data_IF_204927500233
#
_entry.id   IF_204927500233
#
_cell.length_a   1.000
_cell.length_b   1.000
_cell.length_c   1.000
_cell.angle_alpha   90.00
_cell.angle_beta   90.00
_cell.angle_gamma   90.00
#
_symmetry.space_group_name_H-M   'P 1'
#
loop_
_entity.id
_entity.type
_entity.pdbx_description
1 polymer ?
#
# COMPACT_ATOMS: atom_id res chain seq x y z
N UNK A 1 -6.91 19.43 -16.95
CA UNK A 1 -7.01 20.54 -16.21
C UNK A 1 -6.70 19.90 -15.30
N UNK A 2 -7.63 18.66 -14.26
CA UNK A 2 -7.60 18.18 -13.19
C UNK A 2 -6.18 18.07 -12.90
N UNK A 3 -4.85 16.74 -13.81
CA UNK A 3 -4.01 16.20 -13.20
C UNK A 3 -2.28 17.21 -13.39
N UNK A 4 -3.03 18.49 -13.95
CA UNK A 4 -1.99 19.26 -13.85
C UNK A 4 -1.94 20.54 -13.20
N UNK A 5 -2.96 20.40 -12.28
CA UNK A 5 -3.16 20.76 -10.66
C UNK A 5 -2.89 19.86 -9.85
N UNK A 6 -2.96 18.54 -9.84
CA UNK A 6 -2.11 17.47 -8.95
C UNK A 6 -0.76 17.67 -9.45
N UNK A 7 0.12 17.52 -10.09
CA UNK A 7 1.12 17.77 -10.78
C UNK A 7 1.98 19.10 -9.36
N UNK A 8 1.37 20.17 -9.76
CA UNK A 8 1.82 21.36 -9.01
C UNK A 8 1.15 21.18 -7.38
N UNK A 9 0.43 20.18 -7.18
CA UNK A 9 -0.31 20.68 -5.48
C UNK A 9 0.65 19.65 -4.76
N UNK A 10 1.02 18.42 -5.69
CA UNK A 10 1.61 17.34 -4.94
C UNK A 10 2.96 17.43 -4.36
N UNK A 11 3.85 18.70 -4.47
CA UNK A 11 5.15 18.95 -4.23
C UNK A 11 4.89 19.05 -2.56
N UNK A 12 3.59 20.15 -2.92
CA UNK A 12 2.90 21.15 -1.48
C UNK A 12 2.64 20.19 -0.30
N UNK A 13 1.66 19.24 -1.14
CA UNK A 13 0.84 18.07 -0.29
C UNK A 13 1.71 17.71 0.67
N UNK A 14 2.79 16.93 -0.32
CA UNK A 14 4.01 16.13 0.10
C UNK A 14 4.41 16.51 1.25
N UNK A 15 5.09 17.68 1.12
CA UNK A 15 5.85 18.53 2.25
C UNK A 15 5.47 18.71 3.04
N UNK A 16 4.09 19.36 3.35
CA UNK A 16 2.98 19.54 4.33
C UNK A 16 2.41 18.22 5.30
N UNK A 17 2.36 17.23 4.35
CA UNK A 17 1.49 16.42 5.21
C UNK A 17 2.00 15.49 6.24
N UNK A 18 0.92 14.74 6.91
CA UNK A 18 1.56 14.13 8.10
C UNK A 18 2.66 13.15 8.20
N UNK A 19 3.60 13.00 9.09
CA UNK A 19 4.69 11.53 8.66
C UNK A 19 3.99 10.47 8.73
N UNK A 20 3.02 10.19 9.36
CA UNK A 20 2.05 9.11 9.56
C UNK A 20 0.90 8.92 9.17
N UNK A 21 0.86 9.64 7.70
CA UNK A 21 -0.13 9.33 6.58
C UNK A 21 0.30 8.72 5.57
N UNK A 22 -0.33 7.91 4.79
CA UNK A 22 0.57 6.60 4.11
C UNK A 22 -0.92 6.55 2.73
N UNK A 23 -2.22 7.04 3.08
CA UNK A 23 -3.00 6.90 2.29
C UNK A 23 -2.84 7.65 0.82
N UNK A 24 -3.31 7.73 -0.28
CA UNK A 24 -3.38 8.01 -1.58
C UNK A 24 -1.77 9.04 -1.84
N UNK A 25 -0.58 8.71 -1.17
CA UNK A 25 0.54 9.43 -1.26
C UNK A 25 1.81 9.17 -2.38
N UNK A 26 2.38 9.52 -3.02
CA UNK A 26 3.37 9.30 -3.84
C UNK A 26 4.31 8.01 -2.80
N UNK A 27 4.68 6.82 -3.17
CA UNK A 27 5.46 6.06 -2.60
C UNK A 27 5.19 5.71 -1.16
N UNK A 28 4.59 5.67 -1.31
CA UNK A 28 3.91 5.37 0.35
C UNK A 28 2.59 3.51 0.14
N UNK A 29 2.62 2.64 0.98
CA UNK A 29 2.13 1.74 1.22
C UNK A 29 1.00 1.06 2.27
N UNK A 30 -0.15 0.95 1.70
CA UNK A 30 -0.61 -0.24 2.66
C UNK A 30 0.31 -0.47 3.93
N UNK A 31 1.38 -1.23 3.36
CA UNK A 31 2.65 -1.94 4.21
C UNK A 31 3.33 -0.99 4.98
N UNK A 32 3.31 0.30 4.21
CA UNK A 32 3.93 1.51 5.40
C UNK A 32 3.20 1.46 6.44
N UNK A 33 2.35 1.75 6.72
CA UNK A 33 1.17 1.84 8.03
C UNK A 33 1.43 0.86 8.69
N UNK A 34 1.35 -0.54 8.02
CA UNK A 34 0.93 -1.48 8.97
C UNK A 34 2.73 -1.81 9.80
N UNK A 35 3.91 -1.68 9.08
CA UNK A 35 5.16 -1.57 9.78
C UNK A 35 5.16 -0.52 10.63
N UNK A 36 4.47 0.31 10.62
CA UNK A 36 4.75 1.55 11.20
C UNK A 36 4.32 1.33 12.56
N UNK A 37 2.58 0.34 12.74
CA UNK A 37 2.38 -0.42 13.34
C UNK A 37 3.19 -0.98 14.35
N UNK A 38 3.54 -2.27 13.95
CA UNK A 38 4.37 -2.85 14.47
C UNK A 38 5.65 -2.16 15.17
N UNK A 39 6.52 -1.74 14.44
CA UNK A 39 7.99 -0.75 14.80
C UNK A 39 7.03 -0.56 16.37
N UNK A 40 5.98 0.14 16.72
CA UNK A 40 5.84 0.93 17.63
C UNK A 40 5.01 0.49 18.84
N UNK A 41 4.12 -1.36 18.39
CA UNK A 41 3.82 -1.95 19.16
C UNK A 41 4.27 -3.29 19.96
N UNK A 42 5.30 -3.65 18.96
CA UNK A 42 6.01 -4.63 19.39
C UNK A 42 7.19 -4.53 20.32
N UNK A 43 7.07 -3.31 21.08
CA UNK A 43 8.27 -2.78 22.21
C UNK A 43 7.78 -3.67 23.30
N UNK A 44 8.88 -3.47 24.61
CA UNK A 44 8.50 -4.45 25.35
C UNK A 44 7.79 -3.34 26.42
N UNK A 45 7.87 -2.36 26.84
CA UNK A 45 6.66 -0.85 26.52
C UNK A 45 6.16 -0.59 25.72
N UNK A 46 4.59 -0.72 25.43
CA UNK A 46 4.40 -0.12 24.21
C UNK A 46 2.53 0.14 24.25
N UNK A 47 1.88 0.76 24.20
CA UNK A 47 0.63 1.13 24.37
C UNK A 47 -0.41 -0.17 24.17
N UNK A 48 -1.19 -0.29 24.85
CA UNK A 48 -1.85 -1.28 24.87
C UNK A 48 -3.06 -0.95 24.52
N UNK A 49 -4.23 0.35 24.32
CA UNK A 49 -5.23 0.20 24.10
C UNK A 49 -5.48 1.44 22.88
N UNK A 50 -6.01 0.75 21.84
CA UNK A 50 -6.32 1.00 20.40
C UNK A 50 -7.43 1.70 20.17
N UNK A 51 -7.64 3.05 19.69
CA UNK A 51 -8.81 3.86 18.95
C UNK A 51 -8.84 3.67 17.48
N UNK A 52 -9.74 2.52 16.96
CA UNK A 52 -10.15 2.26 15.62
C UNK A 52 -11.01 3.73 15.53
N UNK A 53 -10.38 4.63 14.12
CA UNK A 53 -11.41 5.27 13.45
C UNK A 53 -11.59 5.22 12.21
N UNK A 54 -13.24 5.65 11.58
CA UNK A 54 -13.39 5.79 10.73
C UNK A 54 -14.20 7.18 10.38
N UNK A 55 -13.75 7.62 9.06
CA UNK A 55 -14.41 8.97 8.89
C UNK A 55 -15.92 9.21 7.97
N UNK A 56 -16.92 9.40 8.51
CA UNK A 56 -18.10 9.01 7.37
C UNK A 56 -18.40 9.99 6.30
N UNK A 57 -18.03 9.48 5.25
CA UNK A 57 -18.40 10.16 4.45
C UNK A 57 -17.25 11.01 3.80
N UNK A 58 -16.02 10.37 4.09
CA UNK A 58 -14.80 11.22 4.09
C UNK A 58 -14.60 11.72 2.68
N UNK A 59 -14.76 11.66 1.59
CA UNK A 59 -14.93 12.56 0.44
C UNK A 59 -15.64 13.08 -0.33
N UNK A 60 -17.75 12.91 0.84
CA UNK A 60 -18.53 13.57 0.61
C UNK A 60 -19.30 14.57 1.44
N UNK A 61 -18.39 14.19 2.60
CA UNK A 61 -18.53 15.68 3.48
C UNK A 61 -17.71 16.83 4.17
N UNK A 62 -16.54 17.00 3.15
CA UNK A 62 -15.74 17.44 3.54
C UNK A 62 -16.25 19.25 2.86
N UNK A 63 -16.44 20.32 4.02
CA UNK A 63 -16.43 21.46 3.75
C UNK A 63 -15.92 21.91 2.79
N UNK A 64 -17.04 22.88 1.76
CA UNK A 64 -16.25 23.33 0.63
C UNK A 64 -15.61 24.99 0.85
N UNK A 65 -16.11 25.88 1.96
CA UNK A 65 -15.62 26.70 2.58
C UNK A 65 -14.04 26.32 3.00
N UNK A 66 -13.84 25.16 4.01
CA UNK A 66 -12.52 25.01 4.64
C UNK A 66 -11.56 24.66 3.28
N UNK A 67 -11.94 24.24 2.17
CA UNK A 67 -11.06 23.75 0.80
C UNK A 67 -10.72 25.08 0.23
N UNK A 68 -11.41 26.07 -0.07
CA UNK A 68 -11.45 26.94 -0.49
C UNK A 68 -10.49 27.97 0.13
N UNK A 69 -10.67 27.93 1.37
CA UNK A 69 -10.08 28.72 2.38
C UNK A 69 -8.17 28.05 2.56
N UNK A 70 -7.97 26.85 2.62
CA UNK A 70 -7.13 25.84 3.12
C UNK A 70 -6.03 25.71 1.87
N UNK A 71 -6.69 25.41 0.80
CA UNK A 71 -6.12 24.52 -0.13
C UNK A 71 -5.07 25.91 -1.24
N UNK A 72 -3.72 25.84 -1.52
CA UNK A 72 -2.83 26.80 -2.03
C UNK A 72 -3.14 26.22 -3.59
N UNK A 73 -4.69 27.05 -4.17
CA UNK A 73 -4.95 26.85 -5.38
C UNK A 73 -5.79 28.03 -5.99
N UNK A 74 -5.86 28.17 -7.27
CA UNK A 74 -7.04 29.41 -7.60
C UNK A 74 -8.25 28.55 -6.95
N UNK A 75 -8.85 29.79 -6.48
CA UNK A 75 -10.37 29.16 -5.76
C UNK A 75 -11.16 29.33 -6.45
N UNK A 76 -11.19 29.99 -7.94
CA UNK A 76 -12.33 29.80 -9.15
C UNK A 76 -12.63 28.57 -9.38
N UNK A 77 -11.63 28.07 -9.67
CA UNK A 77 -11.60 26.91 -10.40
C UNK A 77 -12.02 25.70 -9.72
N UNK A 78 -10.99 25.66 -7.83
CA UNK A 78 -11.25 24.82 -7.01
C UNK A 78 -13.26 24.89 -6.82
N UNK A 79 -13.32 26.03 -6.78
CA UNK A 79 -15.35 26.04 -7.08
C UNK A 79 -16.03 25.46 -7.50
N UNK A 80 -15.68 26.01 -8.99
CA UNK A 80 -16.27 25.28 -10.43
C UNK A 80 -15.86 23.48 -9.84
N UNK A 81 -14.80 23.22 -9.57
CA UNK A 81 -14.88 21.60 -9.69
C UNK A 81 -15.75 20.88 -8.18
N UNK A 82 -15.80 21.66 -7.42
CA UNK A 82 -16.96 21.15 -6.05
C UNK A 82 -18.31 21.37 -6.23
N UNK A 83 -18.42 22.22 -7.41
CA UNK A 83 -19.75 22.21 -7.48
C UNK A 83 -19.91 21.56 -8.87
N UNK A 84 -19.40 21.45 -9.55
CA UNK A 84 -19.19 19.92 -10.43
C UNK A 84 -19.73 18.56 -10.15
N UNK A 85 -21.18 18.40 -9.89
CA UNK A 85 -21.51 16.80 -9.59
C UNK A 85 -20.53 15.70 -9.96
N UNK A 86 -20.78 14.34 -9.60
CA UNK A 86 -20.45 13.33 -10.59
C UNK A 86 -21.94 12.60 -11.37
N UNK A 87 -21.57 11.51 -11.90
CA UNK A 87 -22.16 10.91 -12.52
C UNK A 87 -21.87 9.31 -12.25
N UNK A 88 -22.98 9.35 -11.52
CA UNK A 88 -22.80 7.19 -11.23
C UNK A 88 -23.54 6.70 -11.80
N UNK A 89 -23.57 5.42 -12.69
CA UNK A 89 -24.51 4.52 -12.87
C UNK A 89 -25.48 5.01 -13.68
N UNK A 90 -25.55 6.15 -14.36
CA UNK A 90 -26.27 6.92 -15.63
C UNK A 90 -27.21 8.33 -14.82
N UNK A 91 -27.04 7.95 -13.17
CA UNK A 91 -27.36 9.38 -12.49
C UNK A 91 -26.31 10.40 -12.26
N UNK A 92 -27.04 11.60 -12.30
CA UNK A 92 -25.99 13.27 -11.83
C UNK A 92 -26.45 13.82 -10.57
N UNK A 93 -25.56 13.52 -9.49
CA UNK A 93 -25.63 13.67 -8.43
C UNK A 93 -24.84 15.19 -8.31
N UNK A 94 -25.54 16.08 -7.85
CA UNK A 94 -25.45 17.14 -7.32
C UNK A 94 -24.20 17.06 -6.05
N UNK A 95 -22.90 17.82 -6.32
CA UNK A 95 -21.88 17.80 -4.76
C UNK A 95 -22.25 19.02 -4.03
N UNK A 96 -23.21 18.85 -2.81
CA UNK A 96 -23.58 20.00 -2.04
C UNK A 96 -22.54 20.42 -1.01
N UNK A 97 -21.27 18.81 -0.55
CA UNK A 97 -20.14 19.17 0.04
C UNK A 97 -19.41 18.08 -0.49
N UNK A 98 -17.74 18.01 0.27
CA UNK A 98 -17.10 17.25 -0.49
C UNK A 98 -16.78 17.47 -1.82
N UNK A 99 -15.45 16.36 -1.80
CA UNK A 99 -14.82 16.51 -3.53
C UNK A 99 -15.36 14.99 -4.49
N UNK A 100 -15.89 15.21 -5.16
CA UNK A 100 -16.81 14.57 -6.49
C UNK A 100 -15.67 13.37 -6.70
N UNK A 101 -16.35 12.07 -6.48
CA UNK A 101 -15.36 10.51 -6.41
C UNK A 101 -15.43 10.61 -7.95
N UNK A 102 -13.78 9.86 -7.88
CA UNK A 102 -13.05 9.78 -8.99
C UNK A 102 -12.52 11.05 -9.27
N UNK A 103 -12.81 12.08 -8.79
CA UNK A 103 -11.58 12.96 -9.53
C UNK A 103 -10.36 12.82 -9.05
N UNK A 104 -9.21 12.78 -10.28
CA UNK A 104 -7.94 12.66 -9.89
C UNK A 104 -6.89 13.14 -8.91
N UNK A 105 -7.47 14.49 -8.61
CA UNK A 105 -7.31 15.97 -7.37
C UNK A 105 -7.54 14.92 -5.77
N UNK A 106 -9.21 14.71 -6.08
CA UNK A 106 -9.42 14.35 -4.81
C UNK A 106 -8.96 13.79 -3.65
N UNK A 107 -8.02 12.69 -4.10
CA UNK A 107 -7.15 12.27 -2.84
C UNK A 107 -6.27 13.14 -2.09
N UNK A 108 -6.16 13.98 -3.19
CA UNK A 108 -4.82 14.59 -2.51
C UNK A 108 -5.46 16.22 -1.60
N UNK A 109 -7.09 16.31 -2.03
CA UNK A 109 -7.60 17.78 -1.50
C UNK A 109 -8.41 17.16 0.11
N UNK A 110 -8.25 15.69 0.03
CA UNK A 110 -9.07 15.12 1.04
C UNK A 110 -7.87 14.81 2.02
N UNK A 111 -6.56 14.36 1.43
CA UNK A 111 -5.32 14.51 2.49
C UNK A 111 -4.82 16.10 3.18
N UNK A 112 -5.21 16.73 2.36
CA UNK A 112 -4.40 17.95 3.08
C UNK A 112 -5.77 18.36 3.54
N UNK A 113 -7.07 18.06 3.74
CA UNK A 113 -7.73 18.88 4.69
C UNK A 113 -7.60 17.55 6.03
N UNK A 114 -7.20 16.79 5.56
CA UNK A 114 -7.14 15.59 7.30
C UNK A 114 -5.42 15.88 7.66
N UNK A 115 -4.38 16.61 7.52
CA UNK A 115 -3.67 16.56 7.34
C UNK A 115 -3.26 17.38 8.83
N UNK A 116 -2.17 17.54 9.88
CA UNK A 116 -2.45 18.66 10.97
C UNK A 116 -3.03 17.83 12.36
N UNK A 117 -3.69 16.43 11.84
CA UNK A 117 -4.17 15.78 13.08
C UNK A 117 -2.85 14.98 14.08
N UNK A 118 -2.38 14.91 13.50
CA UNK A 118 -0.82 14.46 13.65
C UNK A 118 -0.07 15.30 15.02
N UNK A 119 -0.12 16.37 14.03
CA UNK A 119 0.59 17.68 14.64
C UNK A 119 -0.10 18.11 15.70
N UNK A 120 -1.34 18.48 15.66
CA UNK A 120 -1.95 18.69 16.88
C UNK A 120 -2.17 17.77 18.07
N UNK A 121 -2.08 15.95 17.88
CA UNK A 121 -1.99 15.40 18.91
C UNK A 121 -0.57 15.29 19.60
N UNK A 122 0.68 15.29 18.69
CA UNK A 122 1.98 15.64 18.98
C UNK A 122 1.78 17.28 19.90
N UNK A 123 1.34 18.05 19.67
CA UNK A 123 1.57 19.10 20.65
C UNK A 123 0.99 18.84 21.83
N UNK A 124 -0.29 18.45 22.48
CA UNK A 124 -1.16 18.28 23.22
C UNK A 124 -0.63 17.37 24.12
N UNK A 125 0.11 15.91 23.69
CA UNK A 125 0.27 14.56 24.26
C UNK A 125 2.17 14.41 24.54
N UNK A 126 2.46 15.56 23.53
CA UNK A 126 4.06 15.23 23.71
C UNK A 126 5.24 16.38 24.30
N UNK A 127 3.99 16.94 25.03
CA UNK A 127 5.09 18.71 25.03
C UNK A 127 6.19 18.57 26.16
N UNK A 128 6.02 17.35 27.07
CA UNK A 128 7.53 16.89 28.18
C UNK A 128 8.23 15.37 28.05
N UNK A 129 9.52 15.27 27.60
CA UNK A 129 9.88 14.02 27.65
C UNK A 129 9.30 12.82 28.52
N UNK A 130 9.18 12.92 29.06
CA UNK A 130 8.50 12.22 30.76
C UNK A 130 7.47 11.99 30.04
N UNK A 131 6.58 12.88 29.47
CA UNK A 131 5.29 12.45 29.61
C UNK A 131 4.77 11.98 27.91
N UNK A 132 5.60 11.97 27.26
CA UNK A 132 5.69 11.20 25.83
C UNK A 132 5.84 10.13 25.67
N UNK A 133 6.48 9.63 26.65
CA UNK A 133 6.83 7.83 27.23
C UNK A 133 5.64 7.54 28.16
N UNK A 134 4.73 8.09 28.77
CA UNK A 134 3.54 7.76 29.59
C UNK A 134 2.12 8.03 28.75
N UNK A 135 1.78 8.72 28.13
CA UNK A 135 0.51 8.88 27.11
C UNK A 135 0.78 7.37 26.16
N UNK A 136 1.87 7.08 25.37
CA UNK A 136 2.56 6.81 24.20
C UNK A 136 1.19 6.56 22.98
N UNK A 137 0.77 8.06 22.83
CA UNK A 137 0.07 7.87 21.59
C UNK A 137 0.72 8.07 20.33
N UNK A 138 0.46 7.40 19.46
CA UNK A 138 0.65 7.33 18.38
C UNK A 138 -0.76 7.38 17.44
N UNK A 139 -0.08 8.06 16.33
CA UNK A 139 -0.98 8.36 15.19
C UNK A 139 -0.38 7.98 14.10
N UNK A 140 -1.70 6.63 13.36
CA UNK A 140 -1.37 6.35 11.80
C UNK A 140 -2.37 6.39 10.91
N UNK A 141 -2.39 6.79 9.81
CA UNK A 141 -3.50 7.18 8.87
C UNK A 141 -3.28 6.78 7.71
N UNK A 142 -3.86 5.60 7.10
CA UNK A 142 -4.85 5.21 5.76
C UNK A 142 -5.83 6.55 5.02
N UNK A 143 -5.97 7.21 4.29
CA UNK A 143 -7.32 7.74 3.80
C UNK A 143 -7.82 8.28 5.18
N UNK A 144 -9.12 7.88 5.17
CA UNK A 144 -10.02 7.81 6.11
C UNK A 144 -10.10 7.06 7.09
N UNK A 145 -9.21 5.50 7.41
CA UNK A 145 -9.11 4.91 8.15
C UNK A 145 -7.76 5.16 9.24
N UNK A 146 -8.06 5.39 10.31
CA UNK A 146 -6.97 5.73 11.09
C UNK A 146 -7.09 4.97 12.49
N UNK A 147 -5.84 5.43 13.02
CA UNK A 147 -5.40 4.46 14.23
C UNK A 147 -4.86 5.48 14.97
N UNK A 148 -5.66 5.41 16.39
CA UNK A 148 -4.69 6.27 17.51
C UNK A 148 -4.29 5.10 18.83
N UNK A 149 -2.90 5.00 19.19
CA UNK A 149 -2.88 3.91 20.49
C UNK A 149 -2.91 4.83 21.65
N UNK A 150 -3.02 4.60 22.60
CA UNK A 150 -2.84 5.52 24.26
C UNK A 150 -2.24 3.81 25.08
N UNK A 151 -1.96 4.65 26.33
CA UNK A 151 -1.57 3.91 27.71
C UNK A 151 -3.26 3.41 28.20
N UNK A 152 -4.10 3.95 28.33
CA UNK A 152 -5.15 3.94 28.80
C UNK A 152 -6.40 4.18 28.18
N UNK A 153 -7.77 3.27 28.08
CA UNK A 153 -8.46 3.78 27.76
C UNK A 153 -9.55 4.89 28.01
N UNK A 154 -9.25 5.23 29.18
CA UNK A 154 -9.88 6.36 29.33
C UNK A 154 -9.53 7.72 29.24
N UNK A 155 -8.03 7.59 28.70
CA UNK A 155 -6.99 8.66 27.84
C UNK A 155 -8.12 8.91 26.39
N UNK A 156 -8.08 7.56 26.07
CA UNK A 156 -8.93 7.54 24.51
C UNK A 156 -10.10 8.22 24.34
N UNK A 157 -11.22 8.01 25.45
CA UNK A 157 -12.27 8.13 25.34
C UNK A 157 -12.82 9.23 25.71
N UNK A 158 -11.65 10.15 26.86
CA UNK A 158 -11.96 11.18 27.30
C UNK A 158 -11.05 12.43 26.56
N UNK A 159 -9.97 12.53 26.21
CA UNK A 159 -9.26 13.54 25.75
C UNK A 159 -9.15 12.98 24.45
N UNK A 160 -8.43 11.81 23.43
CA UNK A 160 -8.14 11.54 22.44
C UNK A 160 -9.59 12.01 21.64
N UNK A 161 -10.41 10.89 21.99
CA UNK A 161 -11.55 10.89 20.95
C UNK A 161 -12.09 12.38 20.85
N UNK A 162 -12.32 13.31 21.98
CA UNK A 162 -13.25 14.88 22.17
C UNK A 162 -12.21 15.67 20.98
N UNK A 163 -11.11 15.26 21.08
CA UNK A 163 -9.51 16.46 20.50
C UNK A 163 -10.05 15.83 18.60
N UNK A 164 -9.59 14.59 18.07
CA UNK A 164 -10.50 14.24 16.91
C UNK A 164 -11.52 14.59 16.60
N UNK A 165 -12.75 14.68 17.44
CA UNK A 165 -13.84 14.96 16.60
C UNK A 165 -14.02 16.57 16.59
N UNK A 166 -12.94 17.34 17.60
CA UNK A 166 -13.22 18.98 17.05
C UNK A 166 -12.41 19.09 15.86
N UNK A 167 -11.37 18.36 15.61
CA UNK A 167 -10.24 19.15 14.51
C UNK A 167 -11.48 18.87 13.16
N UNK A 168 -12.71 17.51 13.37
CA UNK A 168 -12.77 17.25 11.83
C UNK A 168 -13.95 17.73 11.96
N UNK A 169 -14.71 18.38 13.28
CA UNK A 169 -15.86 19.24 12.62
C UNK A 169 -15.51 20.81 12.38
N UNK A 170 -14.33 20.92 12.82
CA UNK A 170 -13.85 22.15 11.78
C UNK A 170 -13.89 22.03 10.07
N UNK A 171 -13.91 20.54 9.66
CA UNK A 171 -13.66 20.34 8.46
C UNK A 171 -15.01 19.87 7.78
N UNK A 172 -15.96 20.15 8.70
CA UNK A 172 -17.22 19.66 8.15
C UNK A 172 -17.41 18.24 8.34
N UNK A 173 -16.53 17.39 8.91
CA UNK A 173 -16.56 16.00 9.22
C UNK A 173 -16.87 15.21 10.10
N UNK A 174 -17.01 14.01 10.22
CA UNK A 174 -17.81 13.27 11.03
C UNK A 174 -17.17 11.81 11.81
N UNK A 175 -17.00 11.72 13.29
CA UNK A 175 -16.60 10.26 13.35
C UNK A 175 -17.39 9.46 13.15
N UNK A 176 -17.48 7.85 12.60
CA UNK A 176 -18.27 6.77 12.32
C UNK A 176 -18.72 6.30 13.60
N UNK A 177 -19.76 6.78 14.75
CA UNK A 177 -19.81 5.88 16.03
C UNK A 177 -19.91 4.83 16.09
N UNK A 178 -20.31 4.16 15.04
CA UNK A 178 -20.67 2.90 14.78
C UNK A 178 -19.23 1.57 14.54
N UNK A 179 -18.52 2.45 13.71
CA UNK A 179 -16.93 1.82 13.56
C UNK A 179 -16.23 1.98 14.63
N UNK A 180 -16.12 3.32 14.88
CA UNK A 180 -14.93 4.06 15.77
C UNK A 180 -15.17 2.91 17.21
N UNK A 181 -14.12 2.07 17.49
CA UNK A 181 -13.95 1.49 18.60
C UNK A 181 -12.31 1.24 19.57
N UNK A 182 -12.98 1.26 20.41
CA UNK A 182 -11.62 1.20 21.77
C UNK A 182 -11.16 -0.04 21.93
N UNK A 183 -10.61 -0.98 21.19
CA UNK A 183 -9.70 -2.49 21.63
C UNK A 183 -8.56 -2.51 22.12
N UNK A 184 -8.47 -3.38 23.02
CA UNK A 184 -7.15 -4.08 23.76
C UNK A 184 -5.95 -4.78 22.54
N UNK A 185 -5.10 -4.33 22.73
CA UNK A 185 -4.15 -5.02 21.56
C UNK A 185 -3.85 -6.44 21.87
N UNK A 186 -4.04 -6.82 22.95
CA UNK A 186 -4.07 -8.40 22.90
C UNK A 186 -5.67 -9.41 22.14
N UNK A 187 -6.84 -8.33 22.42
CA UNK A 187 -7.68 -8.93 21.61
C UNK A 187 -7.82 -8.87 20.27
N UNK A 188 -6.92 -7.86 19.55
CA UNK A 188 -6.58 -7.42 18.44
C UNK A 188 -7.50 -6.94 17.68
N UNK A 189 -6.88 -6.09 16.92
CA UNK A 189 -7.83 -5.28 15.73
C UNK A 189 -7.63 -5.48 14.64
N UNK A 190 -8.85 -5.24 13.55
CA UNK A 190 -8.35 -5.16 11.67
C UNK A 190 -8.17 -3.94 10.90
N UNK A 191 -7.00 -3.74 10.32
CA UNK A 191 -7.01 -2.87 9.98
C UNK A 191 -6.07 -3.21 8.91
N UNK A 192 -6.75 -2.58 7.63
CA UNK A 192 -6.20 -2.43 5.91
C UNK A 192 -6.33 -4.19 5.40
N UNK A 193 -7.06 -5.02 6.23
CA UNK A 193 -6.91 -6.18 5.82
C UNK A 193 -6.40 -6.92 6.96
N UNK A 194 -5.32 -6.55 7.96
CA UNK A 194 -4.65 -7.24 8.50
C UNK A 194 -5.35 -7.48 9.71
N UNK A 195 -5.02 -8.70 10.41
CA UNK A 195 -5.20 -8.43 11.79
C UNK A 195 -4.01 -8.35 12.98
N UNK A 196 -4.46 -6.95 13.64
CA UNK A 196 -2.88 -7.04 14.42
C UNK A 196 -3.18 -7.35 16.18
N UNK A 197 -2.73 -8.04 16.80
CA UNK A 197 -2.68 -8.57 17.92
C UNK A 197 -1.24 -9.23 18.80
N UNK A 198 -1.46 -8.92 19.83
CA UNK A 198 -0.05 -9.35 21.02
C UNK A 198 -0.40 -10.87 21.81
N UNK A 199 0.07 -11.29 21.23
CA UNK A 199 0.15 -12.87 21.95
C UNK A 199 1.25 -13.81 23.06
N UNK A 200 0.78 -13.19 24.32
CA UNK A 200 1.75 -13.50 25.29
C UNK A 200 2.98 -12.34 25.28
N UNK A 201 3.46 -11.23 25.06
CA UNK A 201 4.19 -10.18 24.54
C UNK A 201 4.68 -10.20 22.98
N UNK A 202 4.14 -11.05 22.61
CA UNK A 202 4.72 -11.15 20.95
C UNK A 202 3.98 -10.93 19.87
N UNK A 203 3.98 -9.73 19.59
CA UNK A 203 3.32 -8.84 18.01
C UNK A 203 2.80 -10.04 17.23
N UNK A 204 1.82 -10.64 16.42
CA UNK A 204 1.59 -11.07 15.28
C UNK A 204 0.90 -10.30 14.22
N UNK A 205 1.12 -10.08 12.86
CA UNK A 205 0.17 -9.65 12.30
C UNK A 205 0.05 -10.60 11.23
N UNK A 206 -1.33 -11.01 11.33
CA UNK A 206 -1.71 -12.45 9.85
C UNK A 206 -3.04 -11.30 9.63
N UNK A 207 -3.65 -12.10 7.99
CA UNK A 207 -4.74 -11.46 7.26
C UNK A 207 -5.66 -11.49 8.39
N UNK A 208 -6.63 -10.45 8.21
CA UNK A 208 -7.83 -10.23 8.84
C UNK A 208 -8.78 -11.65 7.85
N UNK A 209 -9.73 -12.17 9.21
CA UNK A 209 -10.60 -13.23 9.35
C UNK A 209 -11.51 -12.99 7.92
N UNK A 210 -12.19 -11.82 7.98
CA UNK A 210 -12.84 -10.96 7.08
C UNK A 210 -12.16 -10.89 5.39
N UNK A 211 -11.22 -10.27 5.36
CA UNK A 211 -10.46 -10.23 4.00
C UNK A 211 -10.07 -11.77 3.45
N UNK A 212 -9.69 -13.05 4.43
CA UNK A 212 -9.38 -14.32 4.06
C UNK A 212 -11.08 -14.96 3.03
N UNK A 213 -12.06 -14.51 4.41
CA UNK A 213 -13.35 -14.88 3.47
C UNK A 213 -14.00 -14.05 2.76
N UNK A 214 -13.99 -13.19 2.43
CA UNK A 214 -14.31 -12.34 0.85
C UNK A 214 -13.54 -12.87 0.08
N UNK A 215 -11.90 -13.26 -0.22
CA UNK A 215 -11.12 -13.55 -0.97
C UNK A 215 -11.53 -15.13 -1.22
N UNK A 216 -12.10 -15.74 -0.28
CA UNK A 216 -11.99 -17.34 -0.70
C UNK A 216 -13.44 -17.29 -1.73
N UNK A 217 -14.23 -16.44 -1.03
CA UNK A 217 -16.10 -15.93 -1.56
C UNK A 217 -15.84 -15.88 -3.45
N UNK A 218 -14.68 -14.63 -3.20
CA UNK A 218 -14.12 -14.48 -5.11
C UNK A 218 -13.72 -15.52 -5.41
N UNK A 219 -12.66 -16.15 -5.16
CA UNK A 219 -12.32 -17.56 -5.93
C UNK A 219 -13.60 -18.58 -5.87
N UNK A 220 -14.31 -18.71 -4.77
CA UNK A 220 -15.46 -19.78 -5.57
C UNK A 220 -16.36 -19.34 -6.02
N UNK A 221 -16.83 -18.40 -5.78
CA UNK A 221 -17.36 -17.40 -7.05
C UNK A 221 -16.85 -17.86 -8.80
N UNK A 222 -15.63 -17.42 -8.78
CA UNK A 222 -14.60 -17.48 -9.98
C UNK A 222 -15.38 -18.83 -10.74
N UNK A 223 -15.26 -19.73 -9.73
CA UNK A 223 -14.63 -21.38 -10.08
C UNK A 223 -16.34 -21.82 -10.67
N UNK A 224 -17.76 -21.13 -9.60
CA UNK A 224 -18.94 -21.56 -9.96
C UNK A 224 -19.47 -20.91 -11.28
N UNK A 225 -18.92 -19.43 -11.31
CA UNK A 225 -19.47 -19.14 -12.63
C UNK A 225 -18.88 -19.75 -13.75
N UNK A 226 -17.61 -20.70 -13.98
CA UNK A 226 -17.08 -21.07 -15.03
C UNK A 226 -17.55 -23.13 -15.43
N UNK A 227 -18.47 -23.22 -15.19
CA UNK A 227 -18.57 -24.97 -14.84
C UNK A 227 -18.22 -25.84 -16.03
N UNK A 228 -18.29 -25.18 -17.19
CA UNK A 228 -17.52 -25.76 -18.26
C UNK A 228 -16.59 -25.13 -19.13
N UNK A 229 -15.65 -24.03 -18.24
CA UNK A 229 -14.59 -23.50 -19.04
C UNK A 229 -13.43 -24.71 -19.18
N UNK A 230 -12.48 -24.93 -20.06
CA UNK A 230 -11.17 -25.52 -19.86
C UNK A 230 -10.21 -25.48 -18.41
N UNK A 231 -9.72 -26.52 -18.20
CA UNK A 231 -9.13 -26.17 -17.15
C UNK A 231 -7.66 -24.98 -16.96
N UNK A 232 -7.05 -24.30 -18.58
CA UNK A 232 -6.55 -23.76 -18.83
C UNK A 232 -6.45 -22.59 -18.62
N UNK A 233 -7.43 -22.51 -19.11
CA UNK A 233 -8.60 -20.59 -18.58
C UNK A 233 -8.54 -20.34 -17.45
N UNK A 234 -9.61 -21.70 -16.85
CA UNK A 234 -9.75 -21.89 -14.74
C UNK A 234 -8.19 -21.21 -14.42
N UNK A 235 -7.46 -21.73 -14.74
CA UNK A 235 -5.69 -21.30 -13.92
C UNK A 235 -5.66 -20.07 -14.59
N UNK A 236 -5.75 -19.66 -15.65
CA UNK A 236 -5.41 -18.12 -16.45
C UNK A 236 -6.08 -17.28 -15.74
N UNK A 237 -7.33 -17.76 -15.06
CA UNK A 237 -8.08 -16.55 -14.56
C UNK A 237 -7.88 -16.54 -12.82
N UNK A 238 -7.62 -17.39 -12.29
CA UNK A 238 -7.36 -17.94 -10.88
C UNK A 238 -5.93 -17.71 -10.57
N UNK A 239 -4.90 -17.82 -11.26
CA UNK A 239 -3.52 -17.31 -11.05
C UNK A 239 -3.27 -15.83 -10.63
N UNK A 240 -3.53 -15.03 -11.04
CA UNK A 240 -3.61 -13.60 -10.80
C UNK A 240 -4.40 -13.09 -9.85
N UNK A 241 -5.55 -13.69 -9.59
CA UNK A 241 -6.51 -13.44 -8.59
C UNK A 241 -5.51 -13.93 -6.87
N UNK A 242 -4.99 -15.28 -7.10
CA UNK A 242 -4.09 -15.88 -5.97
C UNK A 242 -2.58 -15.25 -5.57
N UNK A 243 -2.03 -14.83 -7.24
CA UNK A 243 -0.94 -14.58 -7.08
C UNK A 243 -0.70 -13.26 -6.33
N UNK A 244 -1.78 -12.11 -6.73
CA UNK A 244 -2.33 -10.66 -6.35
C UNK A 244 -2.30 -11.14 -4.69
N UNK A 245 -3.24 -11.36 -4.21
CA UNK A 245 -3.48 -11.72 -2.42
C UNK A 245 -2.40 -12.33 -1.73
N UNK A 246 -1.46 -13.27 -2.50
CA UNK A 246 -0.31 -13.64 -1.98
C UNK A 246 0.41 -13.00 -2.03
N UNK A 247 0.81 -11.93 -2.88
CA UNK A 247 1.73 -10.52 -2.66
C UNK A 247 1.36 -9.19 -1.67
N UNK A 248 0.03 -9.26 -1.45
CA UNK A 248 -0.20 -8.38 -0.84
C UNK A 248 0.04 -8.69 0.75
N UNK A 249 -0.46 -10.00 0.91
CA UNK A 249 -0.31 -10.56 2.51
C UNK A 249 1.12 -11.19 2.82
N UNK A 250 2.27 -10.96 1.83
CA UNK A 250 3.64 -11.69 1.75
C UNK A 250 4.49 -10.83 3.03
N UNK A 251 4.50 -9.45 3.18
CA UNK A 251 4.77 -8.75 4.44
C UNK A 251 4.17 -9.03 5.95
N UNK A 252 3.15 -10.20 5.95
CA UNK A 252 2.73 -10.33 7.29
C UNK A 252 2.92 -11.54 7.78
N UNK A 253 2.85 -12.60 8.82
CA UNK A 253 2.93 -13.68 8.88
C UNK A 253 1.46 -14.39 8.56
N UNK A 254 2.13 -14.71 7.34
CA UNK A 254 0.86 -15.26 6.69
C UNK A 254 0.98 -16.94 5.88
N UNK A 255 2.47 -17.47 6.52
CA UNK A 255 2.09 -18.80 5.53
C UNK A 255 1.48 -19.86 5.94
N UNK A 256 0.50 -19.45 7.57
CA UNK A 256 0.01 -20.71 8.01
C UNK A 256 -1.54 -20.51 6.92
N UNK A 257 -1.86 -19.04 7.01
CA UNK A 257 -3.19 -18.93 6.07
C UNK A 257 -2.74 -19.56 4.67
N UNK A 258 -1.93 -18.78 3.87
CA UNK A 258 -1.34 -19.54 2.37
C UNK A 258 -1.94 -20.99 2.70
N UNK A 259 -1.39 -21.85 3.43
CA UNK A 259 -1.46 -23.26 3.53
C UNK A 259 -3.16 -23.36 3.67
N UNK A 260 -3.95 -22.65 4.01
CA UNK A 260 -5.23 -22.75 4.60
C UNK A 260 -5.87 -22.60 3.25
N UNK A 261 -5.89 -21.34 2.94
CA UNK A 261 -6.14 -20.82 1.51
C UNK A 261 -5.99 -21.78 0.15
N UNK A 262 -4.72 -22.71 0.09
CA UNK A 262 -4.33 -23.01 -0.50
C UNK A 262 -5.35 -24.72 -0.87
N UNK A 263 -5.46 -24.98 0.69
CA UNK A 263 -6.15 -26.25 0.48
C UNK A 263 -7.76 -25.94 -0.15
N UNK A 264 -8.27 -24.53 0.70
CA UNK A 264 -9.50 -24.76 0.42
C UNK A 264 -9.84 -24.43 -0.74
N UNK A 265 -8.96 -23.55 -1.75
CA UNK A 265 -8.86 -23.84 -3.20
C UNK A 265 -8.71 -25.07 -3.78
N UNK A 266 -8.18 -25.78 -3.69
CA UNK A 266 -7.65 -27.22 -3.81
C UNK A 266 -9.03 -28.05 -3.58
N UNK A 267 -10.02 -27.85 -2.67
CA UNK A 267 -11.09 -28.74 -2.71
C UNK A 267 -12.28 -28.05 -3.51
N UNK A 268 -12.13 -26.63 -3.64
CA UNK A 268 -12.92 -26.53 -4.96
C UNK A 268 -12.63 -26.22 -5.96
N UNK A 269 -11.76 -26.95 -6.81
CA UNK A 269 -11.44 -27.10 -7.51
C UNK A 269 -11.12 -28.72 -7.86
N UNK A 270 -11.39 -29.57 -7.04
CA UNK A 270 -11.48 -30.82 -6.69
C UNK A 270 -12.88 -31.13 -6.72
N UNK A 271 -13.91 -30.63 -6.84
CA UNK A 271 -15.00 -30.76 -6.75
C UNK A 271 -15.45 -29.94 -7.63
N UNK A 272 -15.07 -29.16 -8.59
CA UNK A 272 -15.38 -28.38 -9.81
C UNK A 272 -15.23 -29.69 -10.64
N UNK A 273 -13.93 -30.08 -10.57
CA UNK A 273 -12.99 -31.29 -11.52
C UNK A 273 -14.07 -32.75 -11.80
N UNK A 274 -14.84 -33.47 -10.43
CA UNK A 274 -15.70 -34.22 -10.21
C UNK A 274 -16.89 -34.22 -11.02
N UNK A 275 -17.53 -32.97 -10.68
CA UNK A 275 -18.79 -32.84 -11.26
C UNK A 275 -18.89 -32.52 -12.72
N UNK A 276 -17.55 -32.41 -13.30
CA UNK A 276 -17.66 -32.06 -14.86
C UNK A 276 -17.43 -33.77 -15.26
N UNK A 277 -16.71 -34.71 -14.78
CA UNK A 277 -17.45 -35.85 -15.54
C UNK A 277 -17.58 -36.98 -14.41
N UNK A 278 -18.97 -36.99 -14.40
CA UNK A 278 -19.79 -38.03 -12.81
C UNK A 278 -19.81 -39.44 -13.42
N UNK A 279 -19.15 -39.62 -14.45
CA UNK A 279 -19.38 -41.02 -15.43
C UNK A 279 -17.51 -41.72 -15.12
N UNK A 280 -16.80 -41.25 -14.64
CA UNK A 280 -15.16 -41.11 -14.42
C UNK A 280 -14.78 -41.66 -13.17
N UNK A 281 -14.08 -42.94 -12.70
CA UNK A 281 -13.47 -42.99 -11.20
C UNK A 281 -12.24 -41.79 -11.10
N UNK A 282 -12.23 -41.75 -9.49
CA UNK A 282 -11.71 -40.46 -8.83
C UNK A 282 -10.01 -40.52 -9.33
N UNK A 283 -9.80 -41.86 -9.73
CA UNK A 283 -8.32 -42.15 -9.96
C UNK A 283 -8.15 -41.49 -11.55
N UNK A 284 -8.92 -41.60 -12.01
CA UNK A 284 -8.73 -41.02 -13.58
C UNK A 284 -8.68 -39.37 -13.85
N UNK A 285 -9.83 -38.89 -12.61
CA UNK A 285 -9.77 -37.62 -12.41
C UNK A 285 -8.60 -37.02 -12.09
N UNK A 286 -7.97 -37.37 -10.97
CA UNK A 286 -6.49 -37.09 -10.37
C UNK A 286 -5.89 -37.22 -11.77
N UNK A 287 -5.23 -38.44 -12.54
CA UNK A 287 -4.06 -38.63 -13.40
C UNK A 287 -4.50 -37.64 -14.56
N UNK A 288 -5.62 -36.52 -14.61
CA UNK A 288 -5.41 -35.74 -15.99
C UNK A 288 -5.60 -34.65 -15.74
N UNK A 289 -5.88 -34.02 -14.28
CA UNK A 289 -5.90 -32.80 -13.99
C UNK A 289 -4.86 -32.43 -13.09
N UNK A 290 -4.60 -33.42 -12.16
CA UNK A 290 -3.45 -33.26 -11.38
C UNK A 290 -2.18 -34.02 -11.40
N UNK A 291 -0.78 -33.21 -11.12
CA UNK A 291 0.47 -33.86 -10.80
C UNK A 291 0.36 -34.66 -9.64
N UNK A 292 1.37 -35.36 -9.63
CA UNK A 292 2.10 -35.87 -7.63
C UNK A 292 3.57 -35.62 -8.19
N UNK A 293 3.57 -34.31 -7.38
CA UNK A 293 5.09 -33.62 -7.26
C UNK A 293 5.66 -33.54 -5.79
N UNK A 294 6.68 -34.12 -5.50
CA UNK A 294 7.40 -33.98 -4.04
C UNK A 294 6.14 -34.08 -2.51
N UNK A 295 5.27 -35.15 -2.84
CA UNK A 295 4.37 -35.60 -2.20
C UNK A 295 2.82 -34.39 -2.05
N UNK A 296 3.04 -33.73 -3.36
CA UNK A 296 1.59 -32.97 -3.34
C UNK A 296 0.81 -33.06 -4.75
N UNK A 297 -0.37 -32.63 -4.98
CA UNK A 297 -1.14 -32.48 -5.79
C UNK A 297 -1.00 -31.41 -6.14
N UNK A 298 -0.81 -30.75 -7.37
CA UNK A 298 -0.33 -29.91 -8.18
C UNK A 298 -1.37 -29.78 -9.54
N UNK A 299 -2.41 -28.70 -9.50
CA UNK A 299 -3.39 -28.77 -10.21
C UNK A 299 -2.65 -28.31 -11.82
N UNK A 300 -2.80 -28.96 -12.73
CA UNK A 300 -2.15 -28.79 -13.95
C UNK A 300 -2.97 -28.67 -15.52
N UNK A 301 -2.36 -28.09 -16.41
CA UNK A 301 -3.53 -28.04 -17.19
C UNK A 301 -2.87 -27.60 -18.88
N UNK A 302 -2.45 -28.04 -19.80
CA UNK A 302 -2.21 -27.94 -21.38
C UNK A 302 -2.80 -26.55 -21.84
N UNK A 303 -1.95 -25.64 -22.51
CA UNK A 303 -2.94 -25.34 -23.22
C UNK A 303 -2.72 -25.59 -24.83
N UNK A 304 -3.79 -25.11 -25.57
CA UNK A 304 -3.70 -25.16 -27.42
C UNK A 304 -2.43 -25.59 -27.98
N UNK A 305 -1.50 -24.62 -27.53
CA UNK A 305 0.06 -24.35 -28.16
C UNK A 305 1.07 -24.96 -26.94
N UNK A 306 0.42 -26.56 -26.31
CA UNK A 306 1.16 -27.27 -25.45
C UNK A 306 1.62 -27.03 -24.35
N UNK A 307 1.57 -25.92 -23.63
CA UNK A 307 2.55 -25.16 -22.36
C UNK A 307 1.40 -25.57 -21.57
N UNK A 308 2.43 -25.85 -20.42
CA UNK A 308 1.58 -26.55 -19.27
C UNK A 308 1.42 -25.29 -18.30
N UNK A 309 0.17 -25.33 -17.70
CA UNK A 309 0.56 -24.25 -16.86
C UNK A 309 -0.28 -24.46 -15.66
N UNK A 310 0.27 -24.71 -14.03
CA UNK A 310 0.07 -24.93 -12.96
C UNK A 310 -0.62 -23.97 -12.31
N UNK A 311 -1.51 -24.39 -11.10
CA UNK A 311 -2.54 -23.26 -10.14
C UNK A 311 -0.97 -22.62 -9.73
N UNK A 312 -1.45 -21.59 -9.16
CA UNK A 312 0.23 -20.63 -8.93
C UNK A 312 -0.42 -21.08 -7.08
N UNK A 313 0.17 -21.46 -6.38
CA UNK A 313 0.41 -21.68 -4.64
C UNK A 313 0.64 -20.29 -4.03
N UNK A 314 -0.40 -19.70 -3.10
CA UNK A 314 -0.05 -19.11 -1.94
C UNK A 314 0.87 -19.32 -1.06
N UNK A 315 0.79 -20.13 -0.80
CA UNK A 315 2.54 -21.24 0.10
C UNK A 315 3.81 -20.67 -0.73
N UNK A 316 3.73 -20.98 -1.79
CA UNK A 316 4.89 -20.59 -2.23
C UNK A 316 5.99 -19.30 -2.24
N UNK A 317 5.19 -18.49 -1.81
CA UNK A 317 5.15 -17.21 -1.77
C UNK A 317 5.92 -17.12 -0.83
N UNK A 318 7.36 -16.58 -1.00
CA UNK A 318 7.83 -16.16 0.22
C UNK A 318 7.52 -15.02 0.80
N UNK A 319 7.40 -15.19 2.50
CA UNK A 319 7.91 -14.03 3.11
C UNK A 319 9.08 -13.19 2.81
N UNK A 320 8.51 -11.98 2.96
CA UNK A 320 9.74 -10.68 2.46
C UNK A 320 9.32 -9.75 3.63
N UNK A 321 9.48 -9.20 4.45
CA UNK A 321 9.66 -8.28 5.62
C UNK A 321 9.25 -6.98 5.04
N UNK A 322 8.33 -5.98 4.84
CA UNK A 322 8.32 -4.65 4.21
C UNK A 322 8.95 -3.69 5.36
N UNK A 323 10.08 -2.89 4.21
CA UNK A 323 10.93 -2.17 4.99
C UNK A 323 10.10 -0.48 4.77
N UNK A 324 9.54 -0.24 6.22
CA UNK A 324 8.57 1.10 6.17
C UNK A 324 9.80 1.82 5.67
N UNK A 325 8.79 3.63 5.06
CA UNK A 325 9.51 4.66 4.37
C UNK A 325 9.91 5.64 5.51
N UNK A 326 10.70 6.26 5.65
CA UNK A 326 11.21 7.24 6.43
C UNK A 326 10.09 8.07 6.49
N UNK A 327 9.46 8.85 7.75
CA UNK A 327 8.55 9.64 7.78
C UNK A 327 8.55 11.25 7.04
N UNK A 328 9.42 11.72 7.31
CA UNK A 328 9.96 12.43 6.89
C UNK A 328 10.60 12.78 5.02
N UNK A 329 10.90 11.56 4.48
CA UNK A 329 11.08 11.20 3.50
C UNK A 329 10.00 11.31 2.17
N UNK A 330 10.29 12.33 1.52
CA UNK A 330 9.40 13.25 0.26
C UNK A 330 10.24 13.04 -1.20
N UNK A 331 9.69 12.60 -2.07
CA UNK A 331 10.48 12.67 -3.66
C UNK A 331 10.36 14.21 -3.70
N UNK A 332 10.01 15.15 -3.16
CA UNK A 332 10.47 16.26 -3.75
C UNK A 332 11.10 17.14 -2.82
N UNK A 333 11.57 16.43 -1.64
CA UNK A 333 12.91 16.92 -0.33
C UNK A 333 14.45 17.29 -1.36
N UNK A 334 14.66 17.66 -1.21
CA UNK A 334 16.56 17.71 -1.45
C UNK A 334 17.18 17.38 -0.65
N UNK A 335 18.34 16.57 -1.00
CA UNK A 335 18.90 15.56 -0.07
C UNK A 335 18.07 13.91 0.18
N UNK A 336 16.87 13.71 -0.47
CA UNK A 336 16.24 12.30 -0.34
C UNK A 336 16.66 11.40 -1.91
N UNK A 337 17.04 11.92 -2.39
CA UNK A 337 16.83 11.43 -4.08
C UNK A 337 17.80 9.60 -3.58
N UNK A 338 18.97 9.92 -3.30
CA UNK A 338 20.01 8.57 -3.09
C UNK A 338 18.97 7.55 -2.15
N UNK A 339 17.89 8.29 -1.22
CA UNK A 339 17.17 7.43 -0.05
C UNK A 339 16.01 6.22 -0.89
N UNK A 340 15.17 7.60 -2.06
CA UNK A 340 14.43 6.67 -3.03
C UNK A 340 15.29 5.71 -4.03
N UNK A 341 16.15 6.28 -4.83
CA UNK A 341 17.01 5.24 -5.44
C UNK A 341 17.32 3.87 -4.86
N UNK A 342 18.04 3.71 -3.89
CA UNK A 342 17.92 2.38 -3.31
C UNK A 342 17.06 1.90 -2.63
N UNK A 343 15.60 2.48 -2.67
CA UNK A 343 14.38 1.63 -2.64
C UNK A 343 14.09 1.39 -3.92
N UNK A 344 14.35 2.13 -4.99
CA UNK A 344 13.66 1.42 -6.16
C UNK A 344 14.49 0.49 -6.81
N UNK A 345 15.97 0.01 -6.04
CA UNK A 345 17.13 -0.94 -6.36
C UNK A 345 16.21 -2.05 -5.71
N UNK A 346 15.94 -1.82 -4.94
CA UNK A 346 15.48 -3.35 -3.58
C UNK A 346 14.13 -3.60 -4.07
N UNK A 347 13.04 -2.74 -4.99
CA UNK A 347 11.86 -2.80 -5.90
C UNK A 347 12.47 -3.60 -7.32
N UNK A 348 13.32 -3.50 -7.54
CA UNK A 348 13.32 -3.82 -8.87
C UNK A 348 14.37 -5.18 -9.01
N UNK A 349 15.54 -5.21 -8.25
CA UNK A 349 15.95 -7.08 -8.02
C UNK A 349 14.90 -7.48 -7.04
N UNK A 350 13.97 -7.33 -7.05
CA UNK A 350 12.62 -8.40 -6.44
C UNK A 350 11.38 -8.83 -7.20
N UNK A 351 11.58 -8.28 -8.33
CA UNK A 351 10.22 -8.26 -9.39
C UNK A 351 11.39 -8.44 -11.15
N UNK A 352 10.62 -10.04 -11.24
CA UNK A 352 11.31 -10.43 -12.72
C UNK A 352 10.63 -9.40 -13.67
N UNK A 353 9.55 -8.72 -14.01
CA UNK A 353 9.31 -7.75 -14.64
C UNK A 353 10.00 -6.56 -14.72
N UNK A 354 10.07 -6.29 -13.57
CA UNK A 354 11.03 -4.75 -13.86
C UNK A 354 12.36 -5.40 -13.89
N UNK A 355 12.84 -6.45 -13.65
CA UNK A 355 14.34 -6.85 -14.27
C UNK A 355 14.22 -6.67 -15.53
N UNK A 356 13.15 -7.21 -16.59
CA UNK A 356 13.40 -6.61 -17.70
C UNK A 356 13.50 -5.23 -18.36
N UNK A 357 13.34 -4.69 -17.50
CA UNK A 357 13.28 -3.05 -17.49
C UNK A 357 14.78 -2.26 -17.11
N UNK A 358 15.20 -3.30 -16.47
CA UNK A 358 16.74 -2.94 -15.83
C UNK A 358 17.80 -3.64 -17.21
N UNK A 359 17.42 -4.54 -17.45
CA UNK A 359 18.22 -5.28 -18.81
C UNK A 359 17.72 -4.54 -20.27
N UNK A 360 16.91 -3.71 -20.49
CA UNK A 360 16.77 -2.34 -21.21
C UNK A 360 17.25 -1.66 -21.29
N UNK A 361 17.53 -0.94 -20.14
CA UNK A 361 18.32 -0.01 -19.79
C UNK A 361 19.70 0.04 -19.88
N UNK A 362 20.25 -0.93 -19.40
CA UNK A 362 21.66 -2.02 -19.33
C UNK A 362 22.03 -1.84 -21.22
N UNK A 363 21.06 -2.61 -21.82
CA UNK A 363 21.23 -2.78 -23.45
C UNK A 363 21.26 -1.17 -23.93
N UNK A 364 20.62 -0.46 -23.59
CA UNK A 364 21.06 0.93 -24.07
C UNK A 364 21.47 2.11 -23.67
N UNK A 365 21.97 1.44 -22.57
CA UNK A 365 23.62 2.19 -22.21
C UNK A 365 25.19 1.61 -22.81
N UNK A 366 24.56 0.37 -23.61
CA UNK A 366 25.65 0.04 -24.36
C UNK A 366 26.35 -1.35 -23.49
N UNK A 367 26.35 -1.48 -22.42
CA UNK A 367 26.54 -2.52 -21.12
C UNK A 367 27.59 -1.54 -19.90
N UNK A 368 27.80 -0.17 -20.13
CA UNK A 368 28.91 0.33 -19.80
C UNK A 368 28.21 1.74 -18.88
N UNK A 369 28.92 1.73 -17.92
CA UNK A 369 28.37 2.75 -16.84
C UNK A 369 28.30 4.36 -17.59
N UNK A 370 28.09 4.99 -17.87
CA UNK A 370 27.65 6.78 -18.16
C UNK A 370 29.05 7.21 -17.64
N UNK A 371 28.99 7.25 -16.41
CA UNK A 371 30.21 7.57 -15.68
C UNK A 371 31.73 7.53 -15.24
N UNK A 372 31.52 6.15 -15.78
CA UNK A 372 33.06 5.80 -15.41
C UNK A 372 33.70 5.23 -16.52
N UNK A 373 32.52 4.88 -17.64
CA UNK A 373 33.05 4.01 -18.93
C UNK A 373 33.20 2.36 -19.00
N UNK A 374 33.08 2.14 -17.68
CA UNK A 374 33.72 0.26 -17.34
C UNK A 374 32.35 -0.05 -17.61
N UNK A 375 32.34 -1.80 -18.26
CA UNK A 375 31.12 -2.32 -17.73
C UNK A 375 30.12 -2.87 -16.47
N UNK A 376 29.27 -2.76 -16.95
CA UNK A 376 28.51 -2.92 -15.42
C UNK A 376 27.90 -4.57 -15.30
N UNK A 377 28.35 -5.19 -14.64
CA UNK A 377 28.51 -6.85 -14.46
C UNK A 377 27.81 -6.78 -13.06
N UNK A 378 26.92 -8.23 -13.02
CA UNK A 378 26.94 -8.80 -11.44
C UNK A 378 27.51 -8.33 -10.34
N UNK A 379 28.71 -8.64 -10.71
CA UNK A 379 29.90 -8.38 -9.37
C UNK A 379 30.09 -7.05 -9.19
N UNK A 380 30.20 -5.82 -10.33
CA UNK A 380 30.38 -4.43 -10.12
C UNK A 380 29.24 -4.32 -9.28
N UNK A 381 28.31 -4.58 -9.44
CA UNK A 381 26.60 -3.96 -8.76
C UNK A 381 26.13 -3.01 -9.80
N UNK A 382 25.09 -2.82 -9.33
CA UNK A 382 24.81 -0.88 -10.27
C UNK A 382 23.55 -0.80 -9.23
N UNK A 383 23.45 0.75 -9.44
CA UNK A 383 22.35 1.56 -8.77
C UNK A 383 21.09 2.24 -9.89
N UNK A 384 20.28 2.64 -9.82
CA UNK A 384 19.23 3.16 -10.75
C UNK A 384 19.62 4.40 -10.29
N UNK A 385 19.70 5.67 -11.29
CA UNK A 385 19.99 6.81 -10.73
C UNK A 385 19.12 7.92 -12.02
N UNK A 386 18.52 8.75 -11.79
CA UNK A 386 17.44 9.74 -12.21
C UNK A 386 18.92 10.99 -12.91
N UNK A 387 18.26 11.37 -14.09
CA UNK A 387 19.10 12.34 -14.77
C UNK A 387 18.64 13.32 -14.37
N UNK A 388 17.53 13.42 -14.76
CA UNK A 388 16.17 14.49 -14.30
C UNK A 388 16.53 14.68 -12.87
N UNK A 389 16.76 15.04 -11.75
CA UNK A 389 15.82 14.48 -10.28
C UNK A 389 14.58 15.04 -10.04
N UNK A 390 13.52 14.01 -9.07
CA UNK A 390 12.53 14.22 -9.44
C UNK A 390 11.78 15.59 -8.88
N UNK A 391 12.86 16.46 -7.90
CA UNK A 391 13.22 17.71 -7.07
C UNK A 391 12.46 18.80 -8.47
N UNK A 392 13.35 18.49 -9.17
CA UNK A 392 13.33 19.31 -10.41
C UNK A 392 12.28 19.25 -11.64
N UNK A 393 11.35 18.21 -11.54
CA UNK A 393 10.51 17.83 -12.55
C UNK A 393 10.72 16.15 -13.34
N UNK A 394 11.41 15.10 -12.88
CA UNK A 394 12.19 14.26 -13.59
C UNK A 394 11.13 13.23 -13.05
N UNK A 395 11.03 12.62 -14.35
CA UNK A 395 9.82 11.24 -14.33
C UNK A 395 10.47 10.57 -13.71
N UNK A 396 9.94 9.32 -13.27
CA UNK A 396 10.42 7.66 -13.36
C UNK A 396 10.47 7.22 -14.53
N UNK A 397 10.31 7.61 -15.94
CA UNK A 397 10.28 6.74 -17.21
C UNK A 397 11.53 6.66 -17.57
N UNK A 398 12.06 5.23 -18.51
CA UNK A 398 13.01 4.93 -19.12
C UNK A 398 13.97 5.89 -19.50
N UNK A 399 12.97 7.22 -20.13
CA UNK A 399 14.14 8.10 -20.44
C UNK A 399 14.90 8.74 -19.87
N UNK A 400 14.14 8.81 -18.78
CA UNK A 400 14.95 9.40 -17.40
C UNK A 400 15.61 8.86 -16.51
N UNK A 401 15.82 7.25 -16.93
CA UNK A 401 16.64 6.35 -15.53
C UNK A 401 17.95 6.02 -16.57
N UNK A 402 19.10 6.05 -15.53
CA UNK A 402 20.16 5.19 -16.14
C UNK A 402 20.71 4.37 -14.95
N UNK A 403 21.62 3.85 -15.44
CA UNK A 403 22.38 2.23 -14.72
C UNK A 403 23.87 3.16 -14.23
N UNK A 404 24.43 2.65 -12.90
CA UNK A 404 25.59 3.24 -12.54
C UNK A 404 26.01 2.68 -11.78
N UNK A 405 27.15 2.66 -11.38
CA UNK A 405 28.26 1.86 -10.45
C UNK A 405 27.99 1.92 -8.94
N UNK A 406 27.67 1.46 -7.88
CA UNK A 406 27.51 2.08 -6.68
C UNK A 406 28.68 3.22 -5.81
N UNK A 407 29.83 3.18 -6.77
CA UNK A 407 30.62 4.01 -6.33
C UNK A 407 30.49 5.41 -7.58
N UNK A 408 30.59 5.02 -8.80
CA UNK A 408 30.30 6.27 -9.80
C UNK A 408 28.84 7.35 -9.02
N UNK A 409 27.69 6.46 -8.73
CA UNK A 409 26.29 6.92 -7.96
C UNK A 409 26.83 7.89 -6.98
N UNK A 410 27.70 7.46 -6.24
CA UNK A 410 27.67 8.41 -4.34
C UNK A 410 28.39 9.51 -4.93
N UNK A 411 29.75 9.36 -6.07
CA UNK A 411 30.49 10.37 -6.37
C UNK A 411 29.75 11.43 -6.75
N UNK A 412 28.79 11.30 -7.81
CA UNK A 412 27.80 12.00 -8.74
C UNK A 412 26.79 12.65 -7.85
N UNK A 413 26.48 11.99 -6.78
CA UNK A 413 25.74 12.72 -5.98
C UNK A 413 26.20 14.11 -5.23
N UNK A 414 27.82 13.47 -4.84
CA UNK A 414 28.78 13.95 -3.65
C UNK A 414 29.50 15.53 -4.12
N UNK A 415 29.33 15.21 -5.57
CA UNK A 415 29.66 16.40 -6.86
C UNK A 415 29.24 17.26 -7.04
N UNK A 416 27.43 16.74 -7.23
CA UNK A 416 26.30 17.73 -7.33
C UNK A 416 25.98 18.51 -5.69
N UNK A 417 26.17 17.74 -4.61
CA UNK A 417 26.04 18.15 -3.20
C UNK A 417 26.69 19.06 -2.57
N UNK A 418 28.18 19.39 -3.27
CA UNK A 418 29.50 20.46 -3.85
C UNK A 418 29.21 21.21 -4.26
N UNK A 419 28.21 21.26 -5.71
CA UNK A 419 28.05 22.11 -6.62
C UNK A 419 26.70 23.16 -5.99
N UNK A 420 26.10 22.35 -5.18
CA UNK A 420 24.71 23.62 -4.51
C UNK A 420 25.66 24.44 -3.15
N UNK A 421 26.59 23.92 -2.59
CA UNK A 421 27.42 24.80 -1.39
C UNK A 421 28.11 26.14 -2.28
N UNK A 422 28.24 26.15 -3.31
CA UNK A 422 28.72 27.19 -4.05
C UNK A 422 27.67 28.55 -4.84
N UNK A 423 26.59 28.13 -4.20
CA UNK A 423 25.48 29.10 -5.22
C UNK A 423 24.72 29.94 -4.22
N UNK A 424 24.83 29.20 -2.65
CA UNK A 424 24.44 30.00 -1.64
C UNK A 424 25.27 30.28 -1.05
#
# INVERSE_FOLDING_TARGET
MQALWLLALEPVSETTADHNSYGFRPMRSTHDAIESIFLRMSQKVSPKWILEGDIKGCFDNISHDWLLSHIPMDRRLLKKWLKAGYMERGVFNHTNSGTPQGGIISPVLANMALDGLEKELMQTFRKSGYHSAKHQVNYVRYADDFICSGSSRELLENEVRPLIAAFMRERGLELSEEKTAITHIDKGFDFLGQNVRKYNGKMLIKPSKKNLKNFLCKVREIIKRNPTLPAWKLIGQLNPVIRGWATYHRHVVAKETFNYVDTQIWRAIWRWCVRRHPRKGLRWIAGRYFSFEGRRWIFKAITPEGKILTLFRAMETPIKRHIKIKGEATPYTPGMEIYFERRLDLIWKGKSKKMKTVVQLWKRQGKHCPQCGQPITNQTGWNIHHRIRKVVGGSDELTNLELLHPNCHRQLHSREAGAHRKHL
#
